data_IF_941905849319
#
_entry.id   IF_941905849319
#
_cell.length_a   1.000
_cell.length_b   1.000
_cell.length_c   1.000
_cell.angle_alpha   90.00
_cell.angle_beta   90.00
_cell.angle_gamma   90.00
#
_symmetry.space_group_name_H-M   'P 1'
#
loop_
_entity.id
_entity.type
_entity.pdbx_description
1 polymer ?
#
# COMPACT_ATOMS: atom_id res chain seq x y z
N UNK A 1 -4.73 -7.26 -43.64
CA UNK A 1 -5.93 -6.82 -42.22
C UNK A 1 -7.21 -6.85 -42.25
N UNK A 2 -7.46 -7.59 -41.87
CA UNK A 2 -9.89 -7.52 -42.44
C UNK A 2 -9.70 -6.03 -41.27
N UNK A 3 -10.50 -5.33 -42.16
CA UNK A 3 -11.45 -4.02 -41.18
C UNK A 3 -12.11 -4.10 -39.76
N UNK A 4 -12.32 -5.39 -39.64
CA UNK A 4 -12.62 -6.06 -39.07
C UNK A 4 -12.03 -6.31 -37.38
N UNK A 5 -10.43 -6.74 -37.50
CA UNK A 5 -9.73 -6.98 -36.92
C UNK A 5 -9.03 -5.75 -36.33
N UNK A 6 -9.12 -4.27 -37.11
CA UNK A 6 -8.91 -3.30 -36.65
C UNK A 6 -9.52 -2.66 -36.09
N UNK A 7 -11.43 -2.92 -36.24
CA UNK A 7 -12.18 -2.66 -35.28
C UNK A 7 -12.23 -2.98 -33.97
N UNK A 8 -11.86 -4.26 -33.93
CA UNK A 8 -11.59 -4.75 -32.56
C UNK A 8 -10.61 -4.93 -32.06
N UNK A 9 -9.43 -4.67 -32.47
CA UNK A 9 -8.04 -3.95 -31.97
C UNK A 9 -8.60 -2.60 -30.77
N UNK A 10 -9.39 -2.05 -31.76
CA UNK A 10 -9.45 -0.56 -31.14
C UNK A 10 -10.44 -0.53 -29.96
N UNK A 11 -11.34 -1.68 -29.82
CA UNK A 11 -12.21 -2.02 -28.96
C UNK A 11 -11.47 -2.82 -27.59
N UNK A 12 -10.90 -3.39 -27.88
CA UNK A 12 -9.80 -4.19 -26.66
C UNK A 12 -8.82 -2.91 -26.16
N UNK A 13 -8.50 -1.95 -26.62
CA UNK A 13 -7.21 -0.91 -26.32
C UNK A 13 -8.25 -0.15 -25.55
N UNK A 14 -9.30 0.25 -26.16
CA UNK A 14 -10.59 1.40 -25.46
C UNK A 14 -10.57 0.69 -23.91
N UNK A 15 -11.32 -0.81 -23.44
CA UNK A 15 -11.32 -1.65 -22.49
C UNK A 15 -10.20 -1.29 -21.36
N UNK A 16 -8.85 -1.89 -22.67
CA UNK A 16 -7.53 -2.09 -21.44
C UNK A 16 -7.77 -1.02 -20.49
N UNK A 17 -7.57 0.28 -21.26
CA UNK A 17 -7.34 1.55 -21.42
C UNK A 17 -8.50 2.12 -19.48
N UNK A 18 -9.84 1.52 -19.98
CA UNK A 18 -10.75 2.10 -18.90
C UNK A 18 -10.13 1.46 -18.02
N UNK A 19 -10.20 0.03 -17.93
CA UNK A 19 -9.66 -0.68 -16.37
C UNK A 19 -8.05 -0.09 -16.08
N UNK A 20 -6.86 -0.10 -16.69
CA UNK A 20 -5.79 0.70 -16.11
C UNK A 20 -6.16 2.04 -15.35
N UNK A 21 -7.30 3.26 -16.06
CA UNK A 21 -7.45 3.71 -15.19
C UNK A 21 -8.07 3.84 -13.71
N UNK A 22 -8.47 2.40 -13.39
CA UNK A 22 -9.21 2.63 -12.29
C UNK A 22 -7.93 1.74 -11.65
N UNK A 23 -7.45 0.62 -12.15
CA UNK A 23 -5.91 0.21 -11.41
C UNK A 23 -4.85 1.19 -11.03
N UNK A 24 -4.74 2.28 -11.68
CA UNK A 24 -3.94 3.20 -11.49
C UNK A 24 -3.95 4.34 -10.69
N UNK A 25 -5.31 4.25 -10.48
CA UNK A 25 -6.06 4.87 -9.16
C UNK A 25 -6.18 4.46 -7.63
N UNK A 26 -6.30 2.80 -7.88
CA UNK A 26 -6.32 2.36 -6.89
C UNK A 26 -4.66 1.80 -6.18
N UNK A 27 -3.69 2.09 -6.97
CA UNK A 27 -2.64 1.64 -7.38
C UNK A 27 -1.75 3.15 -6.43
N UNK A 28 -2.21 4.14 -6.93
CA UNK A 28 -1.96 5.58 -6.45
C UNK A 28 -2.29 5.88 -4.81
N UNK A 29 -3.49 5.30 -4.13
CA UNK A 29 -3.74 4.89 -3.19
C UNK A 29 -3.16 4.30 -2.21
N UNK A 30 -3.00 3.00 -2.66
CA UNK A 30 -2.33 1.91 -2.39
C UNK A 30 -0.68 2.82 -1.87
N UNK A 31 0.23 3.60 -2.51
CA UNK A 31 1.07 3.83 -2.63
C UNK A 31 1.84 5.22 -1.77
N UNK A 32 0.32 5.70 -1.74
CA UNK A 32 -0.21 7.11 -1.09
C UNK A 32 0.68 7.40 0.18
N UNK A 33 1.20 8.55 0.66
CA UNK A 33 1.20 8.61 2.17
C UNK A 33 0.18 8.86 3.02
N UNK A 34 -0.94 9.18 2.50
CA UNK A 34 -2.44 9.35 3.39
C UNK A 34 -2.52 7.47 3.73
N UNK A 35 -2.57 6.61 3.00
CA UNK A 35 -2.87 5.26 3.40
C UNK A 35 -1.64 4.85 4.63
N UNK A 36 -0.54 5.13 4.66
CA UNK A 36 0.39 5.04 5.86
C UNK A 36 0.84 6.05 6.80
N UNK A 37 0.18 7.49 7.04
CA UNK A 37 -0.55 7.96 7.87
C UNK A 37 -1.31 7.22 8.49
N UNK A 38 -2.53 7.41 7.72
CA UNK A 38 -3.86 6.78 8.43
C UNK A 38 -3.38 5.14 8.80
N UNK A 39 -2.72 4.23 8.64
CA UNK A 39 -2.12 2.69 9.11
C UNK A 39 -1.31 3.26 10.24
N UNK A 40 -0.49 4.21 10.14
CA UNK A 40 0.73 4.57 11.63
C UNK A 40 -0.55 5.05 12.59
N UNK A 41 -1.05 6.27 12.63
CA UNK A 41 -2.30 6.66 13.19
C UNK A 41 -2.82 5.69 13.86
N UNK A 42 -3.63 4.79 13.37
CA UNK A 42 -4.33 3.48 13.72
C UNK A 42 -3.76 2.92 14.51
N UNK A 43 -2.64 2.12 14.01
CA UNK A 43 -1.65 1.33 15.06
C UNK A 43 -1.53 1.96 16.48
N UNK A 44 -0.97 3.32 16.02
CA UNK A 44 -0.32 4.02 17.52
C UNK A 44 -1.78 3.98 18.21
N UNK A 45 -2.94 4.30 17.80
CA UNK A 45 -3.71 4.33 18.98
C UNK A 45 -4.60 3.37 19.30
N UNK A 46 -4.32 1.97 17.98
CA UNK A 46 -4.96 0.66 19.11
C UNK A 46 -3.74 -0.06 19.98
N UNK A 47 -2.66 0.19 20.27
CA UNK A 47 -1.39 0.11 20.72
C UNK A 47 -1.38 0.73 22.37
N UNK A 48 -1.58 2.18 22.11
CA UNK A 48 -1.52 2.97 23.25
C UNK A 48 -3.61 2.89 24.02
N UNK A 49 -4.36 2.43 23.56
CA UNK A 49 -5.64 1.86 23.96
C UNK A 49 -5.35 0.14 24.64
N UNK A 50 -4.83 -0.78 23.95
CA UNK A 50 -4.43 -2.21 24.56
C UNK A 50 -3.33 -1.52 25.91
N UNK A 51 -2.77 -0.72 25.91
CA UNK A 51 -1.39 -0.74 26.89
C UNK A 51 -2.02 0.14 28.41
N UNK A 52 -3.24 1.05 27.89
CA UNK A 52 -3.87 1.35 28.71
C UNK A 52 -4.91 0.10 29.43
N UNK A 53 -5.49 -0.49 28.73
CA UNK A 53 -6.83 -1.37 29.50
C UNK A 53 -5.65 -2.17 30.08
N UNK A 54 -4.88 -3.01 29.77
CA UNK A 54 -3.67 -3.76 30.21
C UNK A 54 -3.27 -3.51 31.26
N UNK A 55 -3.28 -2.43 31.40
CA UNK A 55 -2.55 -1.71 32.72
C UNK A 55 -1.06 -1.68 32.79
N UNK A 56 -0.86 -1.69 31.43
CA UNK A 56 0.97 -1.54 31.17
C UNK A 56 2.12 -0.20 31.59
N UNK A 57 2.87 -0.55 31.81
CA UNK A 57 3.62 0.73 31.58
C UNK A 57 3.78 1.40 30.13
N UNK A 58 3.93 3.18 30.72
CA UNK A 58 4.84 3.63 29.08
C UNK A 58 3.84 3.35 28.02
N UNK A 59 2.46 3.42 27.82
CA UNK A 59 1.40 3.52 27.02
C UNK A 59 1.94 3.99 25.87
N UNK A 60 2.44 5.19 25.93
CA UNK A 60 2.68 6.73 24.42
C UNK A 60 4.12 6.03 23.72
N UNK A 61 5.27 5.87 24.88
CA UNK A 61 6.55 5.36 24.32
C UNK A 61 6.62 3.98 23.59
N UNK A 62 5.95 2.50 24.72
CA UNK A 62 5.90 1.82 23.94
C UNK A 62 4.95 1.44 22.44
N UNK A 63 3.82 2.73 22.32
CA UNK A 63 3.31 1.94 20.95
C UNK A 63 3.72 3.31 19.57
N UNK A 64 5.29 3.81 19.98
CA UNK A 64 6.10 4.38 19.27
C UNK A 64 6.63 2.95 18.31
N UNK A 65 7.55 1.94 19.00
CA UNK A 65 8.04 0.78 18.36
C UNK A 65 7.14 0.02 17.61
N UNK A 66 5.90 -0.20 17.53
CA UNK A 66 5.20 -0.88 16.48
C UNK A 66 4.60 0.02 15.22
N UNK A 67 4.77 1.27 15.77
CA UNK A 67 4.48 2.12 14.56
C UNK A 67 5.71 2.58 13.78
N UNK A 68 6.68 2.72 14.36
CA UNK A 68 8.13 2.52 13.17
C UNK A 68 8.36 1.51 12.98
N UNK A 69 7.96 0.48 13.36
CA UNK A 69 7.97 -1.07 12.65
C UNK A 69 7.51 -1.39 11.29
N UNK A 70 6.35 -0.68 11.90
CA UNK A 70 5.06 -0.32 10.28
C UNK A 70 5.91 0.62 9.34
N UNK A 71 6.41 1.60 9.55
CA UNK A 71 6.93 2.47 8.79
C UNK A 71 8.42 2.36 7.73
N UNK A 72 8.78 1.53 8.52
CA UNK A 72 10.38 0.60 8.21
C UNK A 72 10.09 -0.38 7.55
N UNK A 73 8.39 -1.07 7.69
CA UNK A 73 8.41 -1.95 6.47
C UNK A 73 8.10 -1.62 5.16
N UNK A 74 7.00 -0.60 5.35
CA UNK A 74 6.91 0.14 4.25
C UNK A 74 8.25 0.89 3.07
N UNK A 75 9.45 1.11 3.88
CA UNK A 75 10.43 1.12 2.66
C UNK A 75 11.43 0.15 2.45
N UNK A 76 11.27 -1.00 3.46
CA UNK A 76 11.81 -1.76 3.36
C UNK A 76 11.57 -3.58 2.32
N UNK A 77 10.26 -3.38 2.37
CA UNK A 77 9.48 -4.25 1.29
C UNK A 77 9.85 -3.82 0.28
N UNK A 78 9.82 -2.91 -0.41
CA UNK A 78 10.01 -2.20 -1.55
C UNK A 78 11.54 -2.77 -2.26
N UNK A 79 12.53 -2.28 -1.06
CA UNK A 79 13.86 -2.27 -1.54
C UNK A 79 14.51 -3.86 -1.48
N UNK A 80 13.95 -4.88 -0.77
CA UNK A 80 13.70 -6.13 -0.74
C UNK A 80 12.97 -6.74 -1.82
N UNK A 81 11.74 -6.17 -2.81
CA UNK A 81 11.32 -6.66 -3.69
C UNK A 81 12.03 -6.14 -4.86
N UNK A 82 12.21 -5.08 -5.14
CA UNK A 82 13.51 -4.44 -6.16
C UNK A 82 14.79 -5.66 -6.23
N UNK A 83 15.54 -5.97 -4.75
CA UNK A 83 16.67 -6.55 -4.93
C UNK A 83 15.99 -8.12 -5.55
N UNK A 84 15.13 -9.08 -4.96
CA UNK A 84 14.74 -10.46 -5.36
C UNK A 84 14.43 -10.12 -7.05
N UNK A 85 13.81 -9.80 -7.61
CA UNK A 85 13.33 -8.96 -9.46
C UNK A 85 14.79 -9.16 -9.52
N UNK A 86 15.62 -8.79 -8.97
CA UNK A 86 16.79 -8.56 -9.74
C UNK A 86 17.96 -9.74 -9.86
N UNK A 87 17.75 -10.51 -9.04
CA UNK A 87 18.29 -11.95 -8.96
C UNK A 87 17.35 -13.01 -9.71
N UNK A 88 16.51 -12.83 -9.85
CA UNK A 88 15.94 -13.88 -10.73
C UNK A 88 15.33 -13.58 -12.55
#
# INVERSE_FOLDING_TARGET
MRMDDLTQLKQDIAEIKARNVRVEQDKAWETSAARKLLIAVLTYIVIVLFFLVAHLGNPFVNAIVPTIGFLLSTLSIDAAKKWWIRRR
#
